data_IF_818330644808
#
_entry.id   IF_818330644808
#
_cell.length_a   1.000
_cell.length_b   1.000
_cell.length_c   1.000
_cell.angle_alpha   90.00
_cell.angle_beta   90.00
_cell.angle_gamma   90.00
#
_symmetry.space_group_name_H-M   'P 1'
#
loop_
_entity.id
_entity.type
_entity.pdbx_description
1 polymer ?
#
# COMPACT_ATOMS: atom_id res chain seq x y z
N UNK A 1 -18.84 -42.26 -43.52
CA UNK A 1 -17.77 -40.70 -43.47
C UNK A 1 -18.21 -39.46 -43.40
N UNK A 2 -19.40 -38.86 -43.67
CA UNK A 2 -20.12 -37.51 -43.74
C UNK A 2 -19.91 -37.59 -42.28
N UNK A 3 -20.70 -38.12 -41.39
CA UNK A 3 -21.03 -38.40 -40.00
C UNK A 3 -19.85 -38.09 -39.18
N UNK A 4 -18.76 -39.25 -39.24
CA UNK A 4 -17.83 -39.11 -38.42
C UNK A 4 -17.03 -37.78 -38.86
N UNK A 5 -17.15 -37.05 -39.81
CA UNK A 5 -16.22 -35.60 -40.05
C UNK A 5 -16.51 -34.72 -39.48
N UNK A 6 -18.06 -35.04 -39.54
CA UNK A 6 -18.71 -33.63 -38.38
C UNK A 6 -18.44 -33.63 -37.12
N UNK A 7 -18.24 -35.42 -36.18
CA UNK A 7 -18.29 -35.58 -35.01
C UNK A 7 -16.62 -34.93 -35.00
N UNK A 8 -15.64 -35.24 -35.41
CA UNK A 8 -14.54 -35.08 -35.58
C UNK A 8 -14.02 -33.12 -35.56
N UNK A 9 -14.81 -32.54 -36.05
CA UNK A 9 -15.10 -31.14 -36.28
C UNK A 9 -15.61 -30.73 -35.11
N UNK A 10 -16.64 -30.85 -34.58
CA UNK A 10 -16.95 -30.39 -33.58
C UNK A 10 -16.30 -31.35 -31.97
N UNK A 11 -15.66 -31.86 -31.65
CA UNK A 11 -14.90 -32.23 -31.11
C UNK A 11 -13.73 -31.03 -31.11
N UNK A 12 -13.11 -31.26 -32.18
CA UNK A 12 -11.89 -30.46 -33.00
C UNK A 12 -12.28 -28.75 -32.23
N UNK A 13 -13.24 -28.20 -32.55
CA UNK A 13 -13.77 -26.78 -32.21
C UNK A 13 -14.52 -26.93 -30.64
N UNK A 14 -14.82 -27.80 -30.25
CA UNK A 14 -14.94 -27.64 -28.45
C UNK A 14 -13.67 -27.83 -27.80
N UNK A 15 -12.38 -28.83 -27.98
CA UNK A 15 -11.24 -28.50 -27.29
C UNK A 15 -10.58 -27.42 -26.87
N UNK A 16 -10.41 -26.37 -27.72
CA UNK A 16 -9.48 -25.05 -27.50
C UNK A 16 -10.61 -24.36 -26.24
N UNK A 17 -12.11 -24.12 -26.81
CA UNK A 17 -12.73 -23.42 -26.30
C UNK A 17 -12.67 -24.14 -24.57
N UNK A 18 -12.79 -25.24 -24.02
CA UNK A 18 -12.99 -25.73 -23.36
C UNK A 18 -11.97 -25.79 -22.24
N UNK A 19 -10.55 -25.49 -22.57
CA UNK A 19 -9.13 -25.21 -22.25
C UNK A 19 -9.39 -23.75 -21.67
N UNK A 20 -9.77 -22.68 -22.90
CA UNK A 20 -9.74 -21.33 -22.42
C UNK A 20 -10.90 -21.08 -21.44
N UNK A 21 -11.91 -21.68 -21.02
CA UNK A 21 -13.20 -21.41 -20.23
C UNK A 21 -12.14 -22.31 -18.79
N UNK A 22 -11.58 -23.00 -18.93
CA UNK A 22 -11.04 -23.62 -17.78
C UNK A 22 -9.95 -22.79 -16.96
N UNK A 23 -9.05 -21.94 -17.87
CA UNK A 23 -8.13 -20.72 -17.45
C UNK A 23 -8.95 -19.51 -17.07
N UNK A 24 -10.40 -19.59 -17.58
CA UNK A 24 -10.70 -17.96 -17.23
C UNK A 24 -10.98 -18.28 -15.82
N UNK A 25 -11.82 -19.39 -15.46
CA UNK A 25 -12.23 -20.10 -14.37
C UNK A 25 -11.52 -20.09 -13.43
N UNK A 26 -10.29 -20.65 -13.63
CA UNK A 26 -8.74 -20.44 -12.67
C UNK A 26 -8.32 -19.16 -12.59
N UNK A 27 -8.71 -17.79 -13.39
CA UNK A 27 -8.46 -16.60 -13.05
C UNK A 27 -9.16 -15.87 -12.19
N UNK A 28 -10.38 -15.98 -12.39
CA UNK A 28 -11.92 -15.62 -11.23
C UNK A 28 -11.18 -16.48 -9.89
N UNK A 29 -10.96 -17.74 -9.95
CA UNK A 29 -10.48 -18.26 -8.71
C UNK A 29 -9.53 -17.71 -8.11
N UNK A 30 -8.53 -17.03 -8.80
CA UNK A 30 -7.29 -16.81 -8.45
C UNK A 30 -7.58 -15.08 -7.65
N UNK A 31 -8.18 -14.64 -8.54
CA UNK A 31 -8.82 -13.06 -8.40
C UNK A 31 -9.66 -12.83 -6.53
N UNK A 32 -10.30 -13.76 -6.73
CA UNK A 32 -11.50 -13.95 -5.05
C UNK A 32 -10.55 -14.51 -3.98
N UNK A 33 -8.89 -15.19 -4.13
CA UNK A 33 -8.40 -15.84 -3.39
C UNK A 33 -7.14 -14.70 -3.14
N UNK A 34 -7.01 -13.72 -4.05
CA UNK A 34 -6.31 -12.74 -3.53
C UNK A 34 -6.73 -11.15 -3.10
N UNK A 35 -7.95 -11.61 -3.20
CA UNK A 35 -8.93 -10.40 -2.29
C UNK A 35 -8.90 -10.80 -1.10
N UNK A 36 -8.86 -11.64 -0.50
CA UNK A 36 -8.98 -12.36 0.58
C UNK A 36 -7.65 -11.90 1.65
N UNK A 37 -6.66 -11.75 0.78
CA UNK A 37 -5.43 -11.47 1.39
C UNK A 37 -5.12 -12.32 2.65
N UNK A 38 -4.72 -12.04 3.96
CA UNK A 38 -4.41 -12.84 5.27
C UNK A 38 -5.16 -13.66 5.45
N UNK A 39 -6.68 -13.94 4.98
CA UNK A 39 -7.72 -14.42 5.00
C UNK A 39 -9.22 -14.09 5.91
N UNK A 40 -10.04 -14.81 6.18
CA UNK A 40 -11.26 -14.05 6.90
C UNK A 40 -10.93 -13.64 8.10
N UNK A 41 -10.62 -14.66 9.07
CA UNK A 41 -9.86 -14.55 10.58
C UNK A 41 -8.79 -13.15 10.59
N UNK A 42 -7.89 -13.09 9.89
CA UNK A 42 -6.99 -11.66 9.82
C UNK A 42 -7.80 -10.39 10.02
N UNK A 43 -8.69 -10.63 8.73
CA UNK A 43 -9.95 -9.50 8.45
C UNK A 43 -10.56 -8.96 9.53
N UNK A 44 -10.86 -10.01 10.18
CA UNK A 44 -11.62 -10.05 11.60
C UNK A 44 -11.17 -9.13 12.65
N UNK A 45 -9.88 -10.12 12.67
CA UNK A 45 -8.61 -9.17 13.52
C UNK A 45 -8.34 -7.38 14.01
N UNK A 46 -8.49 -7.48 12.19
CA UNK A 46 -8.00 -6.22 11.92
C UNK A 46 -9.09 -5.14 12.09
N UNK A 47 -10.39 -5.23 11.83
CA UNK A 47 -11.56 -4.77 12.42
C UNK A 47 -11.60 -4.48 13.85
N UNK A 48 -11.40 -5.85 14.45
CA UNK A 48 -11.40 -5.52 16.02
C UNK A 48 -10.58 -5.19 16.67
N UNK A 49 -9.47 -4.32 15.75
CA UNK A 49 -8.70 -3.31 16.19
C UNK A 49 -9.12 -2.02 15.94
N UNK A 50 -9.98 -2.02 15.47
CA UNK A 50 -10.67 -0.68 15.15
C UNK A 50 -9.77 -0.04 13.74
N UNK A 51 -9.86 -0.71 12.83
CA UNK A 51 -8.83 -0.80 11.60
C UNK A 51 -9.24 -0.74 10.72
N UNK A 52 -9.68 -0.56 9.12
CA UNK A 52 -9.67 -1.00 8.10
C UNK A 52 -8.70 -1.86 7.86
N UNK A 53 -8.89 -3.14 6.55
CA UNK A 53 -8.13 -3.31 5.71
C UNK A 53 -7.17 -2.73 4.56
N UNK A 54 -6.04 -3.18 3.89
CA UNK A 54 -5.34 -2.14 3.10
C UNK A 54 -6.55 -2.01 1.52
N UNK A 55 -7.51 -3.10 1.26
CA UNK A 55 -8.49 -2.84 0.09
C UNK A 55 -9.84 -1.87 0.81
N UNK A 56 -10.25 -2.06 1.88
CA UNK A 56 -11.44 -1.18 1.99
C UNK A 56 -10.77 0.26 2.39
N UNK A 57 -9.35 0.46 2.85
CA UNK A 57 -8.75 2.02 2.72
C UNK A 57 -8.50 2.20 1.27
N UNK A 58 -8.38 1.71 0.33
CA UNK A 58 -7.75 1.96 -1.51
C UNK A 58 -9.78 2.53 -1.48
N UNK A 59 -10.94 1.44 -1.10
CA UNK A 59 -12.00 1.93 -1.67
C UNK A 59 -12.46 3.08 -1.30
N UNK A 60 -12.47 3.70 0.34
CA UNK A 60 -12.84 5.00 0.44
C UNK A 60 -12.13 6.08 -0.11
N UNK A 61 -10.54 5.88 -0.01
CA UNK A 61 -10.00 7.13 -0.76
C UNK A 61 -9.70 7.16 -2.32
N UNK A 62 -9.99 6.12 -3.16
CA UNK A 62 -10.27 6.75 -4.50
C UNK A 62 -11.47 6.45 -5.27
N UNK A 63 -11.76 7.12 -6.51
CA UNK A 63 -13.05 7.75 -6.99
C UNK A 63 -13.33 6.27 -7.03
N UNK A 64 -14.79 5.86 -7.20
CA UNK A 64 -15.54 4.60 -7.21
C UNK A 64 -15.33 3.99 -8.53
N UNK A 65 -15.08 2.95 -8.59
CA UNK A 65 -14.70 2.30 -10.08
C UNK A 65 -13.43 2.88 -11.02
N UNK A 66 -12.76 3.56 -10.41
CA UNK A 66 -11.15 3.71 -10.90
C UNK A 66 -9.66 3.42 -10.55
N UNK A 67 -10.22 2.74 -9.41
CA UNK A 67 -8.74 1.69 -8.46
C UNK A 67 -8.56 0.47 -10.34
N UNK A 68 -7.37 0.43 -10.51
CA UNK A 68 -6.84 -0.45 -11.17
C UNK A 68 -5.42 -1.17 -10.69
N UNK A 69 -5.50 -2.36 -9.97
CA UNK A 69 -4.57 -3.23 -9.09
C UNK A 69 -3.71 -3.80 -9.89
N UNK A 70 -2.42 -3.37 -9.69
CA UNK A 70 -1.53 -4.16 -10.24
C UNK A 70 -0.15 -5.08 -9.45
N UNK A 71 -0.12 -6.47 -10.03
CA UNK A 71 0.75 -7.12 -9.10
C UNK A 71 0.15 -8.07 -8.29
N UNK A 72 -1.51 -8.42 -8.85
CA UNK A 72 -2.10 -9.35 -7.63
C UNK A 72 -1.82 -10.73 -7.48
N UNK A 73 -1.50 -10.84 -8.40
CA UNK A 73 -0.62 -12.33 -8.33
C UNK A 73 0.62 -12.60 -7.88
N UNK A 74 1.36 -11.40 -7.82
CA UNK A 74 2.60 -11.68 -7.75
C UNK A 74 2.50 -12.61 -5.76
N UNK A 75 3.67 -13.67 -6.17
CA UNK A 75 4.05 -14.12 -4.50
C UNK A 75 5.85 -14.57 -4.34
N UNK A 76 6.13 -14.08 -2.90
CA UNK A 76 7.43 -14.25 -2.54
C UNK A 76 8.27 -15.47 -3.24
N UNK A 77 9.25 -15.40 -3.46
CA UNK A 77 10.09 -16.86 -4.21
C UNK A 77 10.63 -17.25 -2.43
N UNK A 78 10.42 -18.51 -2.43
CA UNK A 78 10.84 -19.30 -1.28
C UNK A 78 12.54 -18.99 -0.87
N UNK A 79 12.96 -19.05 0.30
CA UNK A 79 14.11 -18.50 0.66
C UNK A 79 13.98 -19.78 1.52
N UNK A 80 15.65 -20.12 1.46
CA UNK A 80 16.01 -21.03 2.59
C UNK A 80 15.82 -21.33 4.23
N UNK A 81 15.06 -19.95 4.08
CA UNK A 81 14.99 -19.65 5.91
C UNK A 81 12.93 -19.49 5.92
N UNK A 82 12.11 -19.62 4.97
CA UNK A 82 10.56 -19.60 4.77
C UNK A 82 10.19 -20.83 4.81
N UNK A 83 10.16 -21.43 6.30
CA UNK A 83 9.51 -22.63 6.02
C UNK A 83 8.00 -23.07 6.17
N UNK A 84 7.41 -21.69 6.11
CA UNK A 84 6.06 -21.92 6.66
C UNK A 84 5.39 -22.07 5.42
N UNK A 85 5.51 -22.47 4.19
CA UNK A 85 4.95 -23.08 3.03
C UNK A 85 3.66 -22.04 2.52
N UNK A 86 3.26 -20.81 2.89
CA UNK A 86 2.23 -20.55 2.51
C UNK A 86 2.55 -19.15 1.92
N UNK A 87 2.17 -19.09 0.96
CA UNK A 87 1.79 -17.84 -0.49
C UNK A 87 0.61 -17.37 -0.48
N UNK A 88 0.84 -15.89 0.14
CA UNK A 88 -0.07 -15.27 -0.37
C UNK A 88 -0.12 -14.26 -1.72
N UNK A 89 -1.14 -14.43 -2.15
CA UNK A 89 -1.36 -13.68 -3.60
C UNK A 89 -1.40 -12.23 -3.24
N UNK A 90 -0.33 -11.10 -4.00
CA UNK A 90 -0.47 -9.70 -3.77
C UNK A 90 0.38 -9.55 -2.85
N UNK A 91 0.95 -10.73 -2.03
CA UNK A 91 2.16 -10.17 -0.73
C UNK A 91 1.41 -9.25 0.10
N UNK A 92 2.08 -8.75 1.06
CA UNK A 92 1.93 -7.82 1.84
C UNK A 92 0.92 -6.27 1.43
N UNK A 93 1.20 -6.27 0.27
CA UNK A 93 1.04 -5.22 -0.32
C UNK A 93 -0.30 -5.27 -1.57
N UNK A 94 -0.85 -4.07 -1.39
CA UNK A 94 -1.90 -3.92 -2.75
C UNK A 94 -1.02 -2.91 -3.46
N UNK A 95 -0.90 -2.48 -4.56
CA UNK A 95 -0.06 -1.76 -5.76
C UNK A 95 -0.54 -1.16 -6.49
N UNK A 96 -0.96 -0.13 -6.87
CA UNK A 96 -2.26 0.33 -8.22
C UNK A 96 -2.39 1.92 -8.46
N UNK A 97 -3.14 2.13 -9.51
CA UNK A 97 -3.73 3.75 -9.70
C UNK A 97 -4.86 3.90 -9.97
N UNK A 98 -5.79 5.54 -9.38
CA UNK A 98 -6.90 5.14 -9.71
C UNK A 98 -6.98 6.94 -9.94
N UNK A 99 -8.41 7.42 -9.69
CA UNK A 99 -8.33 8.80 -9.34
C UNK A 99 -9.06 9.39 -7.91
N UNK A 100 -8.68 10.47 -7.67
CA UNK A 100 -9.01 10.96 -6.32
C UNK A 100 -9.38 12.81 -6.77
N UNK A 101 -10.72 13.40 -7.40
CA UNK A 101 -11.58 14.43 -7.60
C UNK A 101 -10.83 14.34 -9.21
N UNK A 102 -11.20 12.91 -9.86
CA UNK A 102 -10.28 13.24 -11.00
C UNK A 102 -9.05 13.12 -11.75
N UNK A 103 -8.12 13.68 -10.81
CA UNK A 103 -6.80 13.16 -10.97
C UNK A 103 -5.83 12.12 -10.38
N UNK A 104 -5.66 11.89 -11.47
CA UNK A 104 -4.50 10.69 -11.53
C UNK A 104 -3.70 10.25 -10.57
N UNK A 105 -3.69 9.30 -9.30
CA UNK A 105 -2.85 8.85 -8.53
C UNK A 105 -2.33 7.47 -8.53
N UNK A 106 -1.03 7.18 -8.25
CA UNK A 106 -0.58 5.76 -7.55
C UNK A 106 -0.53 6.11 -6.29
N UNK A 107 -0.54 4.75 -6.21
CA UNK A 107 -0.83 4.28 -4.78
C UNK A 107 -0.47 3.30 -4.37
N UNK A 108 0.19 2.57 -3.13
CA UNK A 108 0.01 1.43 -2.62
C UNK A 108 -0.10 1.51 -1.17
N UNK A 109 -0.58 0.30 -0.68
CA UNK A 109 -1.30 0.24 0.59
C UNK A 109 -0.74 -1.64 1.28
N UNK A 110 0.27 -1.41 2.18
CA UNK A 110 0.29 -2.44 3.03
C UNK A 110 -0.39 -2.63 4.01
N UNK A 111 -0.54 -4.50 3.70
CA UNK A 111 -1.93 -4.94 3.96
C UNK A 111 -0.90 -6.07 5.22
N UNK A 112 -1.84 -5.23 6.99
CA UNK A 112 -1.04 -5.68 8.31
C UNK A 112 -1.96 -7.33 8.22
N UNK A 113 -2.84 -7.93 7.77
CA UNK A 113 -3.19 -9.53 7.78
C UNK A 113 -2.31 -10.08 7.04
N UNK A 114 -1.38 -10.02 5.89
CA UNK A 114 -0.23 -10.47 5.30
C UNK A 114 1.12 -10.05 6.19
N UNK A 115 1.43 -11.06 7.46
CA UNK A 115 2.26 -11.11 8.00
C UNK A 115 2.68 -9.97 8.38
N UNK A 116 1.86 -9.03 8.99
CA UNK A 116 1.66 -8.04 10.06
C UNK A 116 2.06 -6.65 8.60
N UNK A 117 2.09 -6.77 7.53
CA UNK A 117 2.53 -5.94 6.44
C UNK A 117 3.96 -5.69 6.18
N UNK A 118 4.72 -6.91 6.50
CA UNK A 118 5.63 -6.50 6.11
C UNK A 118 6.48 -6.75 5.19
N UNK A 119 7.70 -6.02 5.01
CA UNK A 119 8.37 -5.96 3.59
C UNK A 119 9.52 -6.89 3.37
N UNK A 120 9.02 -8.05 2.14
CA UNK A 120 9.62 -8.51 1.76
C UNK A 120 10.10 -8.08 0.01
N UNK A 121 11.42 -9.00 0.04
CA UNK A 121 11.64 -8.32 -1.50
C UNK A 121 10.93 -7.99 -2.81
N UNK A 122 9.77 -8.93 -2.79
CA UNK A 122 8.42 -9.03 -3.74
C UNK A 122 7.37 -7.49 -3.36
N UNK A 123 7.14 -7.25 -1.98
CA UNK A 123 6.95 -6.17 -1.76
C UNK A 123 7.11 -5.33 -1.67
N UNK A 124 8.75 -4.93 -1.78
CA UNK A 124 9.67 -4.03 -2.17
C UNK A 124 9.46 -3.34 -3.59
N UNK A 125 9.65 -4.40 -4.48
CA UNK A 125 9.95 -4.45 -5.94
C UNK A 125 8.21 -4.12 -6.44
N UNK A 126 7.19 -4.42 -5.78
CA UNK A 126 6.05 -3.93 -6.26
C UNK A 126 5.77 -2.31 -5.65
N UNK A 127 6.26 -2.22 -4.62
CA UNK A 127 6.14 -0.67 -4.20
C UNK A 127 7.40 0.10 -4.98
N UNK A 128 8.61 0.14 -5.46
CA UNK A 128 9.50 0.88 -6.04
C UNK A 128 8.95 0.55 -8.00
N UNK A 129 8.12 -0.49 -8.43
CA UNK A 129 7.20 -0.28 -9.34
C UNK A 129 6.86 0.42 -9.47
N UNK A 130 5.92 0.88 -8.95
CA UNK A 130 4.38 2.25 -8.67
C UNK A 130 5.12 3.09 -8.39
N UNK A 131 5.93 3.52 -7.31
CA UNK A 131 7.03 5.10 -7.95
C UNK A 131 7.00 5.10 -9.14
N UNK A 132 8.09 4.12 -9.82
CA UNK A 132 8.57 4.27 -11.22
C UNK A 132 7.42 4.65 -12.21
N UNK A 133 6.12 4.24 -12.12
CA UNK A 133 4.95 4.86 -12.78
C UNK A 133 4.34 5.59 -12.61
N UNK A 134 4.42 6.02 -11.08
CA UNK A 134 3.91 8.08 -10.73
C UNK A 134 5.01 8.68 -11.32
N UNK A 135 6.36 8.51 -11.21
CA UNK A 135 6.92 9.18 -12.26
C UNK A 135 7.11 9.07 -13.44
N UNK A 136 6.93 8.28 -14.27
CA UNK A 136 6.86 8.66 -15.43
C UNK A 136 5.54 8.93 -16.45
N UNK A 137 4.53 9.02 -14.84
CA UNK A 137 3.29 9.62 -15.97
C UNK A 137 3.29 10.67 -14.88
N UNK A 138 4.27 11.58 -14.00
CA UNK A 138 4.14 12.95 -13.60
C UNK A 138 2.76 13.01 -12.44
N UNK A 139 2.78 11.76 -11.45
CA UNK A 139 1.27 12.11 -11.00
C UNK A 139 1.88 11.59 -9.60
N UNK A 140 1.00 12.12 -8.54
CA UNK A 140 1.17 12.05 -7.20
C UNK A 140 1.29 10.57 -6.65
N UNK A 141 2.50 10.10 -5.40
CA UNK A 141 2.13 8.68 -4.64
C UNK A 141 1.90 9.05 -3.67
N UNK A 142 0.83 8.05 -3.27
CA UNK A 142 0.45 7.75 -1.67
C UNK A 142 0.34 6.52 -1.46
N UNK A 143 1.39 6.56 -0.10
CA UNK A 143 1.76 5.41 0.57
C UNK A 143 0.54 5.15 1.81
N UNK A 144 -0.22 4.25 1.71
CA UNK A 144 -1.03 3.79 3.15
C UNK A 144 -0.36 2.82 4.20
N UNK A 145 0.52 3.10 4.93
CA UNK A 145 1.65 2.42 5.97
C UNK A 145 0.69 1.82 6.85
N UNK A 146 0.98 0.36 7.38
CA UNK A 146 0.41 -0.07 7.80
C UNK A 146 1.45 -1.52 8.07
N UNK A 147 2.94 -1.26 8.66
CA UNK A 147 3.82 -2.43 8.45
C UNK A 147 4.43 -2.29 10.07
N UNK A 148 4.67 -3.97 10.12
CA UNK A 148 6.03 -4.20 11.65
C UNK A 148 7.35 -3.80 11.07
N UNK A 149 7.82 -3.59 9.83
CA UNK A 149 9.04 -3.13 8.98
C UNK A 149 9.62 -4.42 8.72
N UNK A 150 10.65 -4.57 8.32
CA UNK A 150 11.54 -5.51 7.61
C UNK A 150 11.02 -6.84 7.61
N UNK A 151 10.63 -7.95 6.62
CA UNK A 151 10.36 -9.37 7.22
C UNK A 151 11.55 -10.32 7.50
N UNK A 152 11.75 -9.92 8.62
CA UNK A 152 13.12 -10.80 9.18
C UNK A 152 13.20 -12.26 8.58
N UNK A 153 12.55 -12.99 8.31
CA UNK A 153 13.08 -14.11 7.30
C UNK A 153 13.34 -14.58 6.47
N UNK A 154 13.40 -13.31 5.66
CA UNK A 154 14.07 -12.82 4.46
C UNK A 154 15.42 -11.82 4.70
N UNK A 155 15.93 -11.71 5.96
CA UNK A 155 17.12 -11.12 6.28
C UNK A 155 17.81 -9.67 5.41
N UNK A 156 18.88 -9.92 5.31
CA UNK A 156 19.22 -8.93 4.12
C UNK A 156 18.29 -8.28 3.07
N UNK A 157 17.77 -9.16 2.46
CA UNK A 157 17.10 -9.00 1.11
C UNK A 157 15.90 -7.66 1.42
N UNK A 158 15.24 -7.69 2.35
CA UNK A 158 14.02 -6.99 3.22
C UNK A 158 14.74 -5.55 3.54
N UNK A 159 16.07 -5.67 3.63
CA UNK A 159 16.91 -4.55 4.11
C UNK A 159 17.16 -3.66 2.78
N UNK A 160 17.70 -4.95 2.07
CA UNK A 160 17.54 -3.78 0.91
C UNK A 160 16.73 -3.69 0.07
N UNK A 161 15.17 -4.22 -0.11
CA UNK A 161 14.07 -3.96 -0.62
C UNK A 161 14.00 -2.35 0.00
N UNK A 162 13.78 -1.99 1.29
CA UNK A 162 13.54 -0.93 2.41
C UNK A 162 15.24 0.32 1.03
N UNK A 163 16.36 0.04 0.93
CA UNK A 163 17.41 0.83 0.48
C UNK A 163 16.57 1.14 -0.87
N UNK A 164 16.27 0.32 -1.89
CA UNK A 164 15.55 0.52 -2.95
C UNK A 164 14.34 1.97 -2.76
N UNK A 165 13.44 1.32 -1.67
CA UNK A 165 12.23 2.30 -1.79
C UNK A 165 12.93 3.97 -1.15
N UNK A 166 13.75 3.78 -0.45
CA UNK A 166 14.49 5.18 -0.63
C UNK A 166 15.35 5.86 -1.27
N UNK A 167 16.00 4.97 -2.27
CA UNK A 167 16.12 5.79 -3.06
C UNK A 167 14.55 6.32 -4.12
N UNK A 168 13.84 5.65 -4.08
CA UNK A 168 13.01 5.94 -5.16
C UNK A 168 12.29 7.09 -4.30
N UNK A 169 11.98 7.24 -3.23
CA UNK A 169 11.60 8.80 -2.38
C UNK A 169 12.82 9.68 -2.95
N UNK A 170 13.96 9.68 -2.24
CA UNK A 170 14.75 10.62 -3.15
C UNK A 170 15.10 11.27 -4.32
N UNK A 171 14.49 10.20 -5.40
CA UNK A 171 14.50 10.90 -6.80
C UNK A 171 13.22 10.96 -7.22
N UNK A 172 11.87 11.03 -6.36
CA UNK A 172 10.80 11.54 -6.43
C UNK A 172 10.80 12.88 -5.94
N UNK A 173 11.47 13.02 -5.01
CA UNK A 173 11.50 14.31 -4.32
C UNK A 173 11.75 15.58 -5.21
N UNK A 174 10.80 16.78 -5.35
CA UNK A 174 10.36 18.10 -5.91
C UNK A 174 10.27 17.43 -7.37
N UNK A 175 9.63 16.28 -7.66
CA UNK A 175 9.07 15.85 -8.89
C UNK A 175 7.87 15.28 -9.08
N UNK A 176 7.10 14.87 -8.45
CA UNK A 176 5.91 14.46 -8.08
C UNK A 176 5.80 14.54 -6.45
N UNK A 177 4.34 15.09 -6.25
CA UNK A 177 4.08 14.88 -4.39
C UNK A 177 3.30 13.35 -4.25
N UNK A 178 4.69 13.51 -3.26
CA UNK A 178 4.80 12.28 -2.40
C UNK A 178 4.05 12.17 -1.09
N UNK A 179 2.77 11.45 -0.46
CA UNK A 179 2.13 11.27 0.29
C UNK A 179 1.88 9.93 1.28
N UNK A 180 2.57 9.97 2.80
CA UNK A 180 2.13 8.90 3.14
C UNK A 180 1.00 8.91 4.38
N UNK A 181 -0.08 8.23 4.28
CA UNK A 181 -0.85 8.44 5.57
C UNK A 181 -0.34 6.89 6.47
N UNK A 182 -0.37 7.03 7.46
CA UNK A 182 -0.11 6.42 8.83
C UNK A 182 -1.09 5.69 9.82
N UNK A 183 -1.78 4.27 9.04
CA UNK A 183 -2.85 3.95 9.43
C UNK A 183 -2.63 2.20 10.38
N UNK A 184 -1.43 2.47 11.11
CA UNK A 184 -0.95 1.29 12.04
C UNK A 184 0.21 1.47 12.24
N UNK A 185 1.10 0.36 12.93
CA UNK A 185 2.37 1.01 13.40
C UNK A 185 3.20 1.05 12.05
N UNK A 186 4.21 1.84 12.27
CA UNK A 186 5.60 2.34 10.94
C UNK A 186 6.60 1.64 12.15
N UNK A 187 7.37 0.96 11.85
CA UNK A 187 8.36 0.52 12.64
C UNK A 187 9.37 -0.02 11.59
N UNK A 188 10.91 0.74 11.92
CA UNK A 188 12.09 0.64 11.69
C UNK A 188 12.06 1.00 10.51
N UNK A 189 12.74 0.65 9.02
CA UNK A 189 11.84 1.09 7.94
C UNK A 189 10.99 1.34 7.22
N UNK A 190 9.95 0.86 7.88
CA UNK A 190 8.81 1.74 7.38
C UNK A 190 8.46 2.96 8.17
N UNK A 191 9.62 3.03 9.12
CA UNK A 191 9.22 4.81 9.51
C UNK A 191 10.25 5.62 8.20
N UNK A 192 11.10 5.17 7.89
CA UNK A 192 12.41 5.97 7.18
C UNK A 192 11.54 6.17 5.86
N UNK A 193 11.24 5.39 5.23
CA UNK A 193 10.23 6.18 4.22
C UNK A 193 9.28 7.02 3.94
N UNK A 194 8.47 6.92 4.99
CA UNK A 194 7.68 8.21 5.19
C UNK A 194 7.86 9.56 5.75
N UNK A 195 9.22 9.62 6.46
CA UNK A 195 9.88 10.30 6.63
C UNK A 195 10.83 11.07 5.30
N UNK A 196 10.85 10.41 4.40
CA UNK A 196 11.72 10.89 3.48
C UNK A 196 10.23 11.56 2.29
N UNK A 197 9.29 11.66 2.63
CA UNK A 197 7.89 11.97 1.54
C UNK A 197 7.54 13.38 2.29
N UNK A 198 6.80 14.08 1.19
CA UNK A 198 6.69 15.67 1.45
C UNK A 198 5.27 15.80 2.52
N UNK A 199 4.60 15.14 2.54
CA UNK A 199 3.43 15.23 3.23
C UNK A 199 2.84 13.99 4.31
N UNK A 200 2.91 13.94 5.74
CA UNK A 200 2.47 12.75 6.60
C UNK A 200 1.24 13.15 7.06
N UNK A 201 0.49 12.06 7.36
CA UNK A 201 -0.64 12.08 7.89
C UNK A 201 -0.83 11.10 8.90
N UNK A 202 -1.49 10.90 10.16
CA UNK A 202 -1.55 10.07 11.13
C UNK A 202 -2.70 10.42 11.44
N UNK A 203 -3.46 8.74 11.79
CA UNK A 203 -4.28 8.65 12.37
C UNK A 203 -4.21 8.31 14.06
N UNK A 204 -5.13 9.10 14.85
CA UNK A 204 -4.69 9.18 16.07
C UNK A 204 -5.21 8.03 16.71
N UNK A 205 -4.57 7.14 17.96
CA UNK A 205 -4.62 5.59 18.26
C UNK A 205 -4.67 4.97 17.25
N UNK A 206 -4.28 4.60 16.10
CA UNK A 206 -3.63 3.90 15.34
C UNK A 206 -2.74 3.85 14.29
N UNK A 207 -1.69 4.50 14.41
CA UNK A 207 -0.80 5.37 13.26
C UNK A 207 0.16 5.25 14.53
N UNK A 208 1.06 4.61 14.30
CA UNK A 208 2.57 5.14 15.40
C UNK A 208 4.10 5.14 14.35
N UNK A 209 4.10 5.70 14.35
CA UNK A 209 5.94 5.62 13.78
C UNK A 209 7.22 6.15 15.01
N UNK A 210 8.04 5.16 14.91
CA UNK A 210 9.14 4.54 15.32
C UNK A 210 10.25 3.94 14.82
N UNK A 211 11.78 4.06 15.03
CA UNK A 211 12.32 3.78 14.82
C UNK A 211 12.87 1.80 14.94
N UNK A 212 12.82 1.98 16.92
CA UNK A 212 12.24 0.79 17.53
C UNK A 212 10.95 0.96 18.34
N UNK A 213 10.23 -0.40 18.56
CA UNK A 213 9.17 -0.13 19.60
C UNK A 213 9.55 -0.38 20.95
N UNK A 214 8.03 0.11 22.18
CA UNK A 214 8.94 0.08 23.68
C UNK A 214 9.39 -0.97 24.24
N UNK A 215 9.03 -2.14 23.34
CA UNK A 215 9.97 -3.65 24.13
C UNK A 215 11.52 -3.23 23.77
N UNK A 216 11.51 -2.80 22.60
CA UNK A 216 12.94 -2.53 22.73
C UNK A 216 14.27 -1.44 23.27
N UNK A 217 13.10 -0.38 23.51
CA UNK A 217 13.58 0.81 24.55
C UNK A 217 13.55 0.43 26.27
N UNK A 218 12.62 -0.37 26.38
CA UNK A 218 12.57 -0.81 27.46
C UNK A 218 13.75 -2.04 28.11
N UNK A 219 13.95 -2.77 26.92
CA UNK A 219 15.32 -3.42 27.06
C UNK A 219 16.72 -3.08 26.90
N UNK A 220 17.24 -1.71 26.25
CA UNK A 220 18.14 -1.26 26.04
C UNK A 220 18.23 -0.09 27.18
N UNK A 221 17.33 0.82 27.18
CA UNK A 221 17.42 1.92 28.37
C UNK A 221 17.12 1.50 29.83
N UNK A 222 16.05 0.96 29.75
CA UNK A 222 15.07 0.37 30.92
C UNK A 222 13.72 1.31 30.74
N UNK A 223 13.64 2.15 29.98
CA UNK A 223 12.25 3.31 29.90
C UNK A 223 11.51 2.34 29.37
N UNK A 224 9.67 2.63 30.50
CA UNK A 224 9.09 2.30 30.25
C UNK A 224 7.77 3.65 29.51
N UNK A 225 7.85 3.15 28.26
CA UNK A 225 6.77 4.19 27.36
C UNK A 225 6.02 3.55 26.90
N UNK A 226 4.28 3.82 26.31
CA UNK A 226 3.83 3.43 25.54
C UNK A 226 3.81 3.58 24.38
N UNK A 227 3.11 2.97 23.23
CA UNK A 227 3.50 2.88 21.79
C UNK A 227 2.98 4.34 21.30
N UNK A 228 1.92 5.21 22.07
CA UNK A 228 1.14 6.48 21.94
C UNK A 228 2.50 7.23 22.19
N UNK A 229 2.86 7.41 23.41
CA UNK A 229 3.66 8.34 23.83
C UNK A 229 5.11 8.26 23.33
N UNK A 230 5.68 7.08 22.76
CA UNK A 230 6.69 6.98 21.54
C UNK A 230 6.60 7.08 20.55
N UNK A 231 5.41 7.05 19.72
CA UNK A 231 5.58 7.75 18.37
C UNK A 231 3.80 7.87 17.98
N UNK A 232 2.76 8.19 18.59
CA UNK A 232 1.25 8.20 18.02
C UNK A 232 1.34 9.60 17.66
N UNK A 233 0.47 10.02 16.95
CA UNK A 233 -0.13 10.90 16.04
C UNK A 233 0.46 12.32 16.84
N UNK A 234 -0.34 12.20 18.14
CA UNK A 234 0.09 13.84 18.82
C UNK A 234 1.61 13.73 19.37
N UNK A 235 2.20 13.21 19.63
CA UNK A 235 3.77 12.84 19.35
C UNK A 235 4.26 13.40 18.46
N UNK A 236 3.86 12.78 17.52
CA UNK A 236 4.33 13.54 15.87
C UNK A 236 3.99 14.75 15.86
N UNK A 237 2.59 15.16 16.07
CA UNK A 237 2.16 16.38 15.49
C UNK A 237 2.87 17.82 16.97
N UNK A 238 3.01 17.35 17.54
CA UNK A 238 3.51 18.43 18.62
C UNK A 238 4.80 18.42 19.34
N UNK A 239 5.76 17.26 19.22
CA UNK A 239 7.18 17.30 19.51
C UNK A 239 8.30 17.03 18.76
N UNK A 240 8.00 16.09 17.72
CA UNK A 240 8.93 15.92 16.32
C UNK A 240 8.93 17.05 15.51
N UNK A 241 7.02 17.19 14.98
CA UNK A 241 7.17 18.08 13.89
C UNK A 241 6.87 16.86 13.01
N UNK A 242 7.63 15.81 12.91
CA UNK A 242 7.40 14.53 11.59
C UNK A 242 5.99 14.40 11.17
N UNK A 243 4.54 14.49 11.79
CA UNK A 243 3.32 14.43 11.12
C UNK A 243 3.09 15.91 10.92
N UNK A 244 2.50 16.19 9.65
CA UNK A 244 2.07 17.59 9.40
C UNK A 244 0.58 17.35 9.31
N UNK A 245 -0.36 16.54 9.59
CA UNK A 245 -1.98 16.42 9.15
C UNK A 245 -1.85 15.40 10.38
N UNK A 246 -2.68 15.45 11.36
CA UNK A 246 -3.62 14.26 12.11
C UNK A 246 -5.11 14.44 11.77
N UNK A 247 -5.88 12.85 12.45
CA UNK A 247 -7.18 12.76 12.05
C UNK A 247 -7.45 11.60 13.17
N UNK A 248 -8.96 11.96 13.20
CA UNK A 248 -9.38 11.18 14.71
C UNK A 248 -9.67 9.85 14.49
N UNK A 249 -9.81 9.77 12.67
CA UNK A 249 -10.51 8.65 12.13
C UNK A 249 -9.63 8.37 10.91
N UNK A 250 -9.73 6.85 10.42
CA UNK A 250 -9.47 7.11 9.16
C UNK A 250 -10.24 7.36 7.74
N UNK A 251 -11.09 7.62 8.18
CA UNK A 251 -12.22 8.48 6.85
C UNK A 251 -11.77 9.84 6.98
N UNK A 252 -11.57 10.65 8.71
CA UNK A 252 -11.58 11.54 8.20
C UNK A 252 -10.14 11.97 7.32
N UNK A 253 -9.18 10.93 8.01
CA UNK A 253 -7.66 11.57 7.71
C UNK A 253 -7.58 11.22 5.79
N UNK A 254 -9.00 9.97 5.18
CA UNK A 254 -8.56 10.16 4.01
C UNK A 254 -9.58 11.74 3.23
N UNK A 255 -10.45 12.12 3.69
CA UNK A 255 -11.12 13.47 3.54
C UNK A 255 -10.05 14.69 3.05
N UNK A 256 -9.23 14.62 4.20
CA UNK A 256 -8.09 15.48 4.26
C UNK A 256 -6.93 15.37 3.20
N UNK A 257 -6.49 13.56 2.99
CA UNK A 257 -5.98 13.50 2.14
C UNK A 257 -6.66 13.86 0.84
N UNK A 258 -7.58 13.45 0.52
CA UNK A 258 -8.39 13.80 -0.80
C UNK A 258 -8.39 15.50 -1.46
N UNK A 259 -8.52 16.61 -0.10
CA UNK A 259 -8.76 17.79 -0.24
C UNK A 259 -6.81 18.04 -0.09
N UNK A 260 -5.80 17.72 0.41
CA UNK A 260 -4.50 18.43 -0.20
C UNK A 260 -4.30 18.22 -1.66
N UNK A 261 -4.98 16.69 -2.49
CA UNK A 261 -4.95 16.95 -3.50
C UNK A 261 -5.35 17.74 -4.68
N UNK A 262 -6.38 17.77 -4.15
CA UNK A 262 -6.79 19.42 -4.95
C UNK A 262 -6.37 20.75 -5.23
N UNK A 263 -5.37 20.89 -4.13
CA UNK A 263 -4.83 22.09 -3.91
C UNK A 263 -3.19 21.65 -4.53
N UNK A 264 -2.73 19.81 -4.66
CA UNK A 264 -1.42 20.17 -5.23
C UNK A 264 -1.58 20.35 -7.19
N UNK A 265 -0.57 20.48 -7.21
CA UNK A 265 0.19 20.28 -8.88
C UNK A 265 0.35 18.26 -9.14
N UNK A 266 0.11 18.07 -10.18
CA UNK A 266 0.13 16.91 -10.35
C UNK A 266 1.70 16.64 -10.79
N UNK A 267 2.79 17.21 -10.84
CA UNK A 267 4.12 17.55 -10.74
C UNK A 267 4.73 18.55 -11.16
N UNK A 268 6.23 18.53 -11.13
CA UNK A 268 6.57 20.18 -11.06
C UNK A 268 6.57 20.69 -12.14
N UNK A 269 6.21 20.14 -13.20
CA UNK A 269 5.73 20.72 -14.74
C UNK A 269 4.45 21.34 -14.66
N UNK A 270 3.32 20.84 -13.71
CA UNK A 270 2.24 21.70 -13.45
C UNK A 270 2.22 23.04 -12.64
N UNK A 271 1.27 23.75 -13.37
CA UNK A 271 1.13 24.96 -12.95
C UNK A 271 0.26 25.04 -11.63
N UNK A 272 0.07 25.33 -10.60
CA UNK A 272 -1.01 25.33 -9.37
C UNK A 272 -1.98 25.46 -10.14
N UNK A 273 -3.48 24.99 -9.86
CA UNK A 273 -4.68 25.29 -9.74
C UNK A 273 -5.32 26.87 -9.86
N UNK A 274 -5.64 27.59 -10.85
CA UNK A 274 -5.73 28.92 -10.63
C UNK A 274 -7.39 29.01 -10.26
N UNK A 275 -7.75 29.53 -8.82
CA UNK A 275 -9.40 29.99 -8.61
C UNK A 275 -9.39 31.25 -10.07
N UNK A 276 -10.16 31.12 -10.87
CA UNK A 276 -10.85 32.31 -10.77
C UNK A 276 -11.27 33.01 -9.99
N UNK A 277 -10.28 33.84 -9.16
CA UNK A 277 -10.31 35.29 -8.35
C UNK A 277 -11.69 36.16 -8.54
N UNK A 278 -12.61 35.88 -8.07
CA UNK A 278 -13.81 36.81 -8.07
C UNK A 278 -13.35 37.86 -6.90
N UNK A 279 -11.94 38.03 -6.31
CA UNK A 279 -12.23 38.72 -4.83
C UNK A 279 -13.04 39.78 -5.32
N UNK A 280 -14.08 39.58 -4.44
CA UNK A 280 -15.11 40.91 -4.31
C UNK A 280 -14.30 41.71 -3.17
N UNK A 281 -13.84 43.07 -3.52
CA UNK A 281 -12.77 43.62 -2.58
C UNK A 281 -14.10 44.38 -1.31
#
# INVERSE_FOLDING_TARGET
MKLLFQTILRISNQLPKRKTQQKISLLKQKSIEAKLSGGEAKIKSQHERGKLTARERIEILIDPGTFEETDRFIVNQPNEFDDSGEKFLGEAVITGYGKINNKTVFLYAQDFTVLGGSLSQAVANKICKIMDLAMQNGAPVIGLIDSGGARIQEGVNSLAGYSSIFLKNTRASGVIPQISVILGPAAGGATYSPALTDFIFMVSNIGQMYITGPEVIKAVTGEKVSHEELGGADTHASKSGVAHFTAESEADCFNQVRKLIEFLPQNNLDEPSQENEHFDP
#
